data_IF_459403677274
#
_entry.id   IF_459403677274
#
_cell.length_a   1.000
_cell.length_b   1.000
_cell.length_c   1.000
_cell.angle_alpha   90.00
_cell.angle_beta   90.00
_cell.angle_gamma   90.00
#
_symmetry.space_group_name_H-M   'P 1'
#
loop_
_entity.id
_entity.type
_entity.pdbx_description
1 polymer ?
#
# COMPACT_ATOMS: atom_id res chain seq x y z
N UNK A 1 -0.96 17.04 1.15
CA UNK A 1 -0.04 17.15 0.46
C UNK A 1 0.63 18.53 0.91
N UNK A 2 1.56 18.98 0.58
CA UNK A 2 2.03 20.15 1.10
C UNK A 2 1.62 21.54 0.57
N UNK A 3 0.66 21.78 0.07
CA UNK A 3 -0.09 23.06 -0.45
C UNK A 3 -1.45 23.20 0.96
N UNK A 4 -1.54 21.30 1.64
CA UNK A 4 -2.85 22.22 2.24
C UNK A 4 -2.30 21.95 3.84
N UNK A 5 -1.29 22.55 4.28
CA UNK A 5 -0.77 23.27 4.89
C UNK A 5 -0.63 24.87 5.32
N UNK A 6 -1.87 25.39 4.07
CA UNK A 6 -2.20 27.05 4.51
C UNK A 6 -2.92 27.10 5.72
N UNK A 7 -2.42 27.88 6.09
CA UNK A 7 -3.82 28.61 7.32
C UNK A 7 -4.89 28.83 6.59
N UNK A 8 -6.46 28.14 7.59
CA UNK A 8 -7.28 28.34 7.05
C UNK A 8 -7.88 27.37 5.79
N UNK A 9 -6.94 26.80 5.31
CA UNK A 9 -7.94 26.15 3.69
C UNK A 9 -8.53 24.68 3.97
N UNK A 10 -8.78 24.14 5.32
CA UNK A 10 -9.91 23.36 5.65
C UNK A 10 -11.23 24.01 6.12
N UNK A 11 -10.98 25.12 6.55
CA UNK A 11 -12.43 26.11 6.87
C UNK A 11 -12.92 26.78 5.33
N UNK A 12 -11.78 27.41 4.57
CA UNK A 12 -12.11 27.65 3.26
C UNK A 12 -12.85 26.00 2.41
N UNK A 13 -12.35 25.12 2.19
CA UNK A 13 -13.09 23.63 2.09
C UNK A 13 -14.10 23.59 2.32
N UNK A 14 -14.65 23.88 3.61
CA UNK A 14 -15.38 23.42 4.71
C UNK A 14 -17.07 24.75 4.03
N UNK A 15 -16.46 26.09 3.73
CA UNK A 15 -17.17 27.27 3.15
C UNK A 15 -17.85 26.66 1.77
N UNK A 16 -16.83 25.92 0.78
CA UNK A 16 -17.55 26.00 -0.44
C UNK A 16 -17.81 24.71 -0.35
N UNK A 17 -17.96 23.69 -0.07
CA UNK A 17 -17.73 22.10 -0.25
C UNK A 17 -19.58 21.64 0.51
N UNK A 18 -19.32 22.42 1.46
CA UNK A 18 -20.74 22.70 2.65
C UNK A 18 -20.38 21.70 3.49
N UNK A 19 -19.27 20.74 3.63
CA UNK A 19 -19.63 19.33 4.73
C UNK A 19 -18.32 19.46 5.14
N UNK A 20 -18.13 18.65 6.33
CA UNK A 20 -16.58 18.47 6.71
C UNK A 20 -15.28 18.37 5.63
N UNK A 21 -14.25 19.22 6.25
CA UNK A 21 -12.99 19.01 5.38
C UNK A 21 -12.13 18.77 6.63
N UNK A 22 -11.09 18.46 6.59
CA UNK A 22 -9.84 17.75 7.18
C UNK A 22 -8.81 17.75 6.32
N UNK A 23 -7.46 17.90 7.13
CA UNK A 23 -6.27 17.83 6.07
C UNK A 23 -5.68 16.47 6.74
N UNK A 24 -5.33 15.67 5.87
CA UNK A 24 -5.07 14.37 6.17
C UNK A 24 -3.57 14.38 6.44
N UNK A 25 -3.26 13.02 6.79
CA UNK A 25 -1.89 13.09 6.97
C UNK A 25 -1.25 11.39 6.94
N UNK A 26 -0.29 11.44 6.51
CA UNK A 26 -0.06 9.99 5.73
C UNK A 26 0.13 9.00 7.11
N UNK A 27 -0.13 7.72 7.07
CA UNK A 27 -0.19 6.76 8.19
C UNK A 27 0.34 4.99 7.24
N UNK A 28 0.58 4.12 8.11
CA UNK A 28 0.71 2.80 7.85
C UNK A 28 2.27 2.50 7.92
N UNK A 29 3.08 3.39 8.34
CA UNK A 29 4.86 3.23 8.84
C UNK A 29 4.78 2.81 9.83
N UNK A 30 5.53 1.83 10.62
CA UNK A 30 5.55 1.59 11.49
C UNK A 30 6.99 2.05 12.09
N UNK A 31 8.04 2.32 13.04
CA UNK A 31 8.96 2.34 13.29
C UNK A 31 9.73 3.81 12.85
N UNK A 32 9.01 4.68 12.00
CA UNK A 32 9.92 5.97 11.59
C UNK A 32 8.85 7.14 12.57
N UNK A 33 10.18 8.29 12.23
CA UNK A 33 9.76 9.31 13.29
C UNK A 33 8.52 10.06 12.80
N UNK A 34 7.90 10.93 14.02
CA UNK A 34 6.84 11.82 14.10
C UNK A 34 7.18 12.53 12.91
N UNK A 35 8.38 12.82 12.55
CA UNK A 35 8.57 14.28 11.26
C UNK A 35 7.51 13.48 9.88
N UNK A 36 7.27 12.38 9.99
CA UNK A 36 6.49 12.03 8.69
C UNK A 36 4.83 12.35 8.92
N UNK A 37 4.37 12.35 10.17
CA UNK A 37 2.64 13.28 10.66
C UNK A 37 2.87 14.48 9.89
N UNK A 38 2.95 14.73 8.77
CA UNK A 38 3.05 15.92 7.84
C UNK A 38 2.46 15.69 6.59
N UNK A 39 1.59 16.37 5.92
CA UNK A 39 0.87 16.12 4.49
C UNK A 39 2.17 16.11 3.25
N UNK A 40 3.13 16.32 3.92
CA UNK A 40 4.03 17.26 2.32
C UNK A 40 4.50 15.26 1.87
N UNK A 41 4.70 14.76 3.04
CA UNK A 41 5.07 13.33 2.78
C UNK A 41 4.48 12.53 2.36
N UNK A 42 2.32 13.02 2.11
CA UNK A 42 1.84 11.63 1.70
C UNK A 42 2.15 10.89 -0.08
N UNK A 43 2.45 11.72 -0.65
CA UNK A 43 3.21 10.82 -1.70
C UNK A 43 4.20 9.52 -1.58
N UNK A 44 5.27 10.32 -1.19
CA UNK A 44 6.74 9.30 -0.62
C UNK A 44 6.22 8.53 0.11
N UNK A 45 5.46 8.30 1.23
CA UNK A 45 4.89 7.03 1.89
C UNK A 45 3.74 6.53 0.85
N UNK A 46 2.71 6.85 0.19
CA UNK A 46 2.06 6.19 -0.59
C UNK A 46 2.71 5.29 -1.37
N UNK A 47 4.04 5.67 -2.07
CA UNK A 47 5.04 4.94 -2.88
C UNK A 47 5.84 4.04 -2.40
N UNK A 48 5.96 4.40 -1.01
CA UNK A 48 6.95 3.11 -0.46
C UNK A 48 5.66 2.15 0.17
N UNK A 49 4.39 2.37 0.70
CA UNK A 49 3.37 1.41 0.74
C UNK A 49 3.04 0.32 -0.39
N UNK A 50 3.15 1.17 -1.26
CA UNK A 50 2.25 1.00 -2.89
C UNK A 50 3.24 -0.30 -2.97
N UNK A 51 5.15 0.07 -3.30
CA UNK A 51 5.98 -1.07 -3.52
C UNK A 51 5.69 -2.04 -2.55
N UNK A 52 5.66 -2.19 -1.15
CA UNK A 52 5.36 -3.22 -0.36
C UNK A 52 4.35 -3.77 -0.51
N UNK A 53 3.31 -3.50 -0.99
CA UNK A 53 2.15 -4.31 -1.50
C UNK A 53 2.46 -4.85 -2.74
N UNK A 54 2.84 -4.57 -3.72
CA UNK A 54 3.26 -4.99 -4.77
C UNK A 54 4.22 -6.13 -4.54
N UNK A 55 5.03 -6.13 -3.74
CA UNK A 55 6.27 -7.14 -3.75
C UNK A 55 5.76 -8.39 -2.91
N UNK A 56 4.66 -8.39 -1.80
CA UNK A 56 3.90 -8.56 -1.33
C UNK A 56 2.85 -9.78 -2.08
N UNK A 57 2.30 -8.89 -3.29
CA UNK A 57 1.51 -9.58 -4.27
C UNK A 57 1.74 -10.62 -4.76
N UNK A 58 3.37 -10.12 -5.60
CA UNK A 58 4.38 -11.00 -6.21
C UNK A 58 4.55 -12.29 -4.93
N UNK A 59 4.95 -12.24 -4.06
CA UNK A 59 5.42 -13.32 -3.18
C UNK A 59 4.45 -14.13 -3.14
N UNK A 60 2.73 -14.04 -2.78
CA UNK A 60 2.16 -14.67 -3.01
C UNK A 60 1.47 -15.60 -4.17
N UNK A 61 1.85 -15.15 -5.32
CA UNK A 61 1.44 -15.53 -6.66
C UNK A 61 2.79 -16.44 -6.95
N UNK A 62 3.98 -16.36 -6.82
CA UNK A 62 5.24 -17.62 -6.48
C UNK A 62 4.98 -18.05 -5.78
N UNK A 63 4.21 -18.11 -4.53
CA UNK A 63 4.18 -19.43 -3.94
C UNK A 63 3.06 -20.21 -4.21
N UNK A 64 1.84 -19.38 -4.80
CA UNK A 64 0.77 -20.57 -5.64
C UNK A 64 1.01 -20.92 -6.54
N UNK A 65 2.12 -20.23 -7.52
CA UNK A 65 2.60 -21.19 -9.06
C UNK A 65 3.44 -22.09 -8.54
N UNK A 66 4.56 -22.19 -7.44
CA UNK A 66 4.81 -23.60 -6.91
C UNK A 66 4.63 -24.57 -6.73
N UNK A 67 3.26 -24.50 -5.99
CA UNK A 67 3.14 -25.33 -5.11
C UNK A 67 2.11 -26.20 -6.08
N UNK A 68 1.24 -25.59 -7.24
CA UNK A 68 1.11 -26.18 -8.89
C UNK A 68 2.23 -26.98 -9.03
N UNK A 69 3.38 -26.61 -9.34
CA UNK A 69 4.46 -26.83 -10.34
C UNK A 69 4.39 -28.14 -9.86
N UNK A 70 4.66 -28.54 -8.12
CA UNK A 70 5.17 -29.67 -7.58
C UNK A 70 4.32 -30.85 -7.42
N UNK A 71 2.75 -29.91 -7.30
CA UNK A 71 1.85 -31.51 -7.64
C UNK A 71 1.64 -31.90 -9.21
N UNK A 72 2.17 -31.58 -9.97
CA UNK A 72 2.08 -31.59 -11.35
C UNK A 72 3.31 -32.63 -11.86
N UNK A 73 4.08 -32.36 -11.04
CA UNK A 73 5.32 -33.53 -11.18
C UNK A 73 5.12 -34.40 -10.52
N UNK A 74 4.47 -34.29 -9.11
CA UNK A 74 4.18 -35.26 -8.16
C UNK A 74 3.24 -36.40 -9.11
N UNK A 75 1.75 -35.71 -9.65
CA UNK A 75 1.30 -36.65 -10.71
C UNK A 75 1.82 -37.39 -11.91
N UNK A 76 3.09 -36.57 -12.46
CA UNK A 76 3.71 -36.90 -13.79
C UNK A 76 4.55 -38.38 -12.95
N UNK A 77 5.24 -38.26 -12.03
CA UNK A 77 5.80 -39.32 -11.69
C UNK A 77 5.56 -40.08 -11.40
N UNK A 78 3.95 -40.82 -10.91
CA UNK A 78 2.90 -41.60 -10.29
C UNK A 78 2.84 -42.05 -11.48
N UNK A 79 2.19 -41.42 -12.64
CA UNK A 79 2.01 -41.99 -14.14
C UNK A 79 2.87 -42.44 -15.31
N UNK A 80 4.48 -41.76 -14.49
CA UNK A 80 5.37 -42.45 -15.53
C UNK A 80 6.14 -43.88 -14.48
N UNK A 81 5.53 -44.46 -13.53
CA UNK A 81 6.38 -45.28 -12.77
C UNK A 81 5.38 -46.73 -12.65
N UNK A 82 4.36 -46.23 -12.21
CA UNK A 82 2.58 -47.14 -12.56
C UNK A 82 2.20 -47.33 -14.04
#
# INVERSE_FOLDING_TARGET
GGASKIEGISQLGEEIFQIPVRVGQPSGLIGLTDILKNPVYSTAVGLVLYGQKETEEDYLDFAFTRNKGLVNQAFKWIQNNF
#
